data_IF_454800498050
#
_entry.id   IF_454800498050
#
_cell.length_a   1.000
_cell.length_b   1.000
_cell.length_c   1.000
_cell.angle_alpha   90.00
_cell.angle_beta   90.00
_cell.angle_gamma   90.00
#
_symmetry.space_group_name_H-M   'P 1'
#
loop_
_entity.id
_entity.type
_entity.pdbx_description
1 polymer ?
#
# COMPACT_ATOMS: atom_id res chain seq x y z
N UNK A 1 -7.31 2.72 -44.91
CA UNK A 1 -7.52 2.27 -43.73
C UNK A 1 -6.48 2.56 -42.95
N UNK A 2 -7.10 3.03 -41.72
CA UNK A 2 -6.42 3.43 -40.97
C UNK A 2 -6.23 2.81 -39.90
N UNK A 3 -4.68 2.78 -39.37
CA UNK A 3 -3.81 2.37 -38.46
C UNK A 3 -3.92 3.15 -37.20
N UNK A 4 -4.29 2.97 -36.39
CA UNK A 4 -4.19 3.89 -34.96
C UNK A 4 -3.46 2.40 -34.20
N UNK A 5 -1.73 2.80 -33.82
CA UNK A 5 -1.59 2.70 -33.21
C UNK A 5 -1.25 3.21 -31.60
N UNK A 6 -2.44 2.81 -30.45
CA UNK A 6 -2.00 2.96 -29.36
C UNK A 6 -0.65 2.78 -28.89
N UNK A 7 0.06 3.86 -28.41
CA UNK A 7 1.38 3.64 -27.30
C UNK A 7 0.60 3.29 -25.97
N UNK A 8 1.04 1.96 -25.26
CA UNK A 8 1.27 1.83 -23.72
C UNK A 8 2.01 2.71 -23.51
N UNK A 9 1.48 3.71 -22.34
CA UNK A 9 2.44 3.93 -21.29
C UNK A 9 2.65 3.63 -20.35
N UNK A 10 4.37 3.62 -19.67
CA UNK A 10 4.96 3.28 -18.89
C UNK A 10 3.79 2.81 -17.65
N UNK A 11 4.24 1.95 -16.66
CA UNK A 11 3.42 2.15 -15.39
C UNK A 11 3.88 1.12 -14.50
N UNK A 12 3.63 0.92 -13.38
CA UNK A 12 4.10 0.46 -11.97
C UNK A 12 3.66 -1.35 -12.11
N UNK A 13 4.94 -1.52 -11.85
CA UNK A 13 4.77 -3.16 -11.34
C UNK A 13 5.21 -3.81 -10.12
N UNK A 14 5.39 -4.71 -9.39
CA UNK A 14 5.92 -5.37 -8.06
C UNK A 14 6.16 -6.40 -8.34
N UNK A 15 7.22 -7.09 -8.16
CA UNK A 15 7.71 -8.15 -7.91
C UNK A 15 8.45 -8.35 -6.37
N UNK A 16 8.08 -9.66 -5.78
CA UNK A 16 8.52 -10.19 -4.66
C UNK A 16 9.04 -11.10 -4.80
N UNK A 17 10.57 -11.38 -4.10
CA UNK A 17 11.09 -12.59 -3.99
C UNK A 17 12.12 -12.74 -2.40
N UNK A 18 12.80 -13.74 -2.29
CA UNK A 18 13.56 -14.22 -0.99
C UNK A 18 15.12 -13.56 -1.40
N UNK A 19 15.34 -13.26 -0.83
CA UNK A 19 16.80 -12.63 -0.98
C UNK A 19 17.99 -12.72 0.20
N UNK A 20 19.19 -13.48 0.12
CA UNK A 20 19.96 -13.20 -0.98
C UNK A 20 18.90 -14.33 -2.48
N UNK A 21 19.47 -14.08 -3.19
CA UNK A 21 18.87 -15.09 -4.56
C UNK A 21 19.78 -15.74 -5.49
N UNK A 22 20.15 -16.56 -5.92
CA UNK A 22 21.25 -17.05 -6.39
C UNK A 22 20.86 -16.35 -8.12
N UNK A 23 19.06 -16.26 -8.39
CA UNK A 23 19.01 -15.92 -9.39
C UNK A 23 17.69 -14.93 -9.45
N UNK A 24 18.37 -13.73 -9.62
CA UNK A 24 16.76 -12.81 -9.36
C UNK A 24 15.60 -12.75 -10.53
N UNK A 25 16.01 -13.70 -11.67
CA UNK A 25 14.74 -13.66 -12.69
C UNK A 25 13.80 -14.51 -12.15
N UNK A 26 13.71 -15.44 -10.88
CA UNK A 26 12.99 -16.10 -10.28
C UNK A 26 11.80 -15.71 -9.61
N UNK A 27 11.82 -14.10 -9.04
CA UNK A 27 11.11 -13.20 -8.50
C UNK A 27 9.61 -13.67 -8.96
N UNK A 28 8.79 -13.07 -8.34
CA UNK A 28 7.23 -13.19 -8.96
C UNK A 28 6.96 -11.85 -9.07
N UNK A 29 6.43 -10.99 -10.45
CA UNK A 29 5.57 -10.26 -10.79
C UNK A 29 5.08 -10.12 -10.83
N UNK A 30 3.44 -8.91 -10.24
CA UNK A 30 2.25 -8.93 -11.17
C UNK A 30 2.36 -8.33 -12.31
N UNK A 31 1.22 -8.06 -12.69
CA UNK A 31 1.09 -7.41 -14.28
C UNK A 31 1.46 -6.20 -13.91
N UNK A 32 1.39 -4.96 -15.03
CA UNK A 32 1.36 -3.66 -15.16
C UNK A 32 0.54 -3.04 -15.22
N UNK A 33 0.19 -2.19 -14.42
CA UNK A 33 -1.13 -1.57 -14.09
C UNK A 33 -0.44 -0.09 -15.22
N UNK A 34 -0.76 -0.04 -16.20
CA UNK A 34 -0.69 1.71 -17.25
C UNK A 34 -1.30 2.84 -16.52
N UNK A 35 -0.44 3.47 -16.80
CA UNK A 35 -0.64 5.07 -16.47
C UNK A 35 -1.60 5.57 -15.48
N UNK A 36 -0.77 4.57 -14.17
CA UNK A 36 -1.34 4.66 -12.87
C UNK A 36 -0.26 5.14 -11.67
N UNK A 37 -0.57 5.94 -10.89
CA UNK A 37 0.60 6.51 -10.22
C UNK A 37 0.68 6.00 -8.57
N UNK A 38 -1.31 4.93 -8.65
CA UNK A 38 -1.37 5.03 -7.39
C UNK A 38 -1.98 2.95 -7.71
N UNK A 39 -1.38 2.27 -8.30
CA UNK A 39 -2.03 1.05 -8.41
C UNK A 39 -2.31 0.19 -7.28
N UNK A 40 -3.47 -0.67 -7.95
CA UNK A 40 -4.05 -1.61 -6.71
C UNK A 40 -3.70 -2.65 -7.17
N UNK A 41 -3.19 -3.73 -6.91
CA UNK A 41 -2.33 -5.37 -7.56
C UNK A 41 -3.09 -6.17 -7.44
N UNK A 42 -3.66 -6.00 -5.56
CA UNK A 42 -4.92 -7.50 -5.36
C UNK A 42 -4.34 -8.86 -5.70
N UNK A 43 -3.28 -8.58 -5.67
CA UNK A 43 -2.61 -10.13 -5.81
C UNK A 43 -1.85 -10.73 -4.86
N UNK A 44 -1.93 -12.03 -4.52
CA UNK A 44 -1.51 -13.23 -3.54
C UNK A 44 -0.13 -13.66 -4.03
N UNK A 45 1.05 -13.39 -3.70
CA UNK A 45 1.78 -14.82 -3.72
C UNK A 45 2.20 -15.72 -2.67
N UNK A 46 2.14 -16.84 -3.33
CA UNK A 46 2.66 -17.61 -1.94
C UNK A 46 4.06 -18.54 -2.39
N UNK A 47 4.81 -18.89 -1.15
CA UNK A 47 6.36 -19.40 -0.94
C UNK A 47 6.06 -20.45 -0.28
N UNK A 48 6.88 -21.23 -0.86
CA UNK A 48 7.28 -22.43 0.10
C UNK A 48 8.97 -22.43 0.66
N UNK A 49 8.42 -22.29 2.14
CA UNK A 49 9.90 -21.82 2.63
C UNK A 49 10.31 -22.80 3.30
N UNK A 50 11.52 -22.99 2.98
CA UNK A 50 12.64 -24.18 4.09
C UNK A 50 13.19 -23.37 5.33
N UNK A 51 13.72 -24.81 5.85
CA UNK A 51 15.17 -24.22 7.18
C UNK A 51 15.83 -23.80 6.88
N UNK A 52 16.17 -23.80 5.25
CA UNK A 52 17.63 -22.86 4.86
C UNK A 52 17.28 -21.61 3.90
N UNK A 53 15.87 -21.40 4.46
CA UNK A 53 15.27 -19.93 3.58
C UNK A 53 14.94 -18.93 4.98
N UNK A 54 15.06 -19.60 6.00
CA UNK A 54 14.57 -18.70 7.54
C UNK A 54 15.53 -17.45 7.39
N UNK A 55 17.08 -17.68 6.91
CA UNK A 55 17.86 -16.37 6.78
C UNK A 55 17.91 -15.42 5.91
N UNK A 56 16.97 -15.77 5.28
CA UNK A 56 16.76 -15.10 4.00
C UNK A 56 15.60 -13.96 4.29
N UNK A 57 15.47 -12.77 3.43
CA UNK A 57 14.22 -11.57 3.22
C UNK A 57 13.33 -12.03 2.18
N UNK A 58 11.84 -11.74 2.67
CA UNK A 58 11.16 -11.65 1.78
C UNK A 58 11.52 -9.97 1.11
N UNK A 59 11.97 -9.79 0.29
CA UNK A 59 12.03 -8.73 -0.76
C UNK A 59 11.15 -7.75 -1.55
N UNK A 60 10.07 -6.95 -1.38
CA UNK A 60 9.17 -6.35 -2.15
C UNK A 60 9.68 -5.09 -2.72
N UNK A 61 9.54 -5.32 -4.60
CA UNK A 61 10.44 -4.20 -5.27
C UNK A 61 8.94 -3.76 -5.98
N UNK A 62 9.34 -1.90 -5.85
CA UNK A 62 8.67 -1.95 -7.23
C UNK A 62 9.04 -1.00 -7.92
N UNK A 63 8.80 -1.18 -9.35
CA UNK A 63 9.24 -1.07 -10.54
C UNK A 63 8.26 0.22 -11.46
N UNK A 64 9.00 0.88 -12.23
CA UNK A 64 8.30 1.93 -13.20
C UNK A 64 8.50 1.03 -14.14
N UNK A 65 8.11 0.25 -15.48
CA UNK A 65 8.35 -0.26 -16.35
C UNK A 65 7.94 0.22 -17.52
N UNK A 66 8.87 0.00 -18.79
CA UNK A 66 8.34 0.62 -20.07
C UNK A 66 8.64 -1.02 -20.80
N UNK A 67 7.21 -1.47 -21.22
CA UNK A 67 7.32 -2.18 -22.17
C UNK A 67 8.08 -2.35 -23.22
N UNK A 68 7.63 -1.33 -24.47
CA UNK A 68 7.76 -0.52 -25.24
C UNK A 68 9.65 -0.42 -25.51
N UNK A 69 9.61 0.18 -24.83
CA UNK A 69 11.20 1.07 -24.65
C UNK A 69 12.16 -0.41 -24.00
N UNK A 70 11.73 -1.47 -23.21
CA UNK A 70 12.23 -2.36 -22.46
C UNK A 70 12.97 -1.81 -20.89
N UNK A 71 12.57 -0.44 -20.53
CA UNK A 71 12.91 0.10 -19.55
C UNK A 71 12.48 -0.45 -18.51
N UNK A 72 13.23 -0.50 -17.11
CA UNK A 72 12.68 -0.39 -15.87
C UNK A 72 13.43 0.58 -14.71
N UNK A 73 12.71 1.47 -13.98
CA UNK A 73 13.22 1.81 -12.72
C UNK A 73 12.71 1.71 -11.58
N UNK A 74 13.69 1.40 -10.64
CA UNK A 74 13.34 1.26 -9.44
C UNK A 74 12.87 2.56 -8.73
N UNK A 75 11.31 2.18 -8.55
CA UNK A 75 10.74 3.11 -7.71
C UNK A 75 11.35 2.90 -5.77
N UNK A 76 11.67 1.78 -5.22
CA UNK A 76 11.82 1.32 -4.57
C UNK A 76 11.66 -0.05 -4.08
N UNK A 77 11.97 -0.36 -2.89
CA UNK A 77 11.75 -1.87 -2.14
C UNK A 77 11.93 -1.26 -0.63
N UNK A 78 11.19 -2.94 -0.03
CA UNK A 78 11.31 -2.63 1.52
C UNK A 78 11.27 -4.25 1.95
N UNK A 79 12.01 -4.68 3.27
CA UNK A 79 11.92 -6.63 2.55
C UNK A 79 11.41 -6.72 4.80
N UNK A 80 11.45 -7.98 4.73
CA UNK A 80 10.61 -8.70 5.79
C UNK A 80 11.88 -10.17 6.18
N UNK A 81 12.28 -10.24 7.33
CA UNK A 81 13.37 -11.04 7.60
C UNK A 81 11.97 -12.08 7.59
N UNK A 82 12.48 -13.50 6.93
CA UNK A 82 11.29 -14.83 6.82
C UNK A 82 11.40 -15.21 8.01
N UNK A 83 12.58 -15.51 8.70
CA UNK A 83 12.17 -16.17 10.09
C UNK A 83 11.63 -15.56 11.00
N UNK A 84 11.49 -14.46 10.90
CA UNK A 84 10.37 -13.39 11.42
C UNK A 84 9.34 -13.18 11.11
N UNK A 85 8.72 -14.15 9.94
CA UNK A 85 7.67 -14.24 9.01
C UNK A 85 7.15 -15.37 9.70
N UNK A 86 7.66 -16.39 9.84
CA UNK A 86 7.86 -18.01 9.70
C UNK A 86 7.55 -18.19 11.30
N UNK A 87 8.20 -18.00 12.31
CA UNK A 87 8.44 -18.49 13.83
C UNK A 87 7.57 -18.32 15.00
N UNK A 88 7.56 -16.43 14.30
CA UNK A 88 6.43 -15.65 15.59
C UNK A 88 5.36 -15.59 14.99
N UNK A 89 4.56 -16.50 14.38
CA UNK A 89 3.69 -16.46 13.33
C UNK A 89 3.13 -15.62 12.79
N UNK A 90 3.39 -14.11 12.84
CA UNK A 90 3.42 -12.51 12.22
C UNK A 90 2.89 -12.51 11.64
N UNK A 91 1.09 -12.38 11.49
CA UNK A 91 0.39 -11.62 10.42
C UNK A 91 1.40 -9.97 10.33
N UNK A 92 1.47 -9.54 8.98
CA UNK A 92 2.36 -8.06 9.01
C UNK A 92 1.05 -7.71 7.77
N UNK A 93 0.49 -6.53 8.61
CA UNK A 93 -0.60 -6.21 7.74
C UNK A 93 -0.44 -4.19 7.73
N UNK A 94 -0.75 -3.20 7.04
CA UNK A 94 -0.65 -1.98 7.04
C UNK A 94 -0.17 -1.05 6.03
N UNK A 95 0.54 -0.09 6.14
CA UNK A 95 0.99 0.38 4.94
C UNK A 95 2.61 0.82 5.50
N UNK A 96 3.23 0.47 4.62
CA UNK A 96 4.82 0.48 4.94
C UNK A 96 5.64 1.71 3.80
N UNK A 97 6.44 2.19 4.06
CA UNK A 97 7.05 2.97 3.30
C UNK A 97 7.98 2.32 2.12
N UNK A 98 7.99 2.96 0.76
CA UNK A 98 8.63 2.38 -0.16
C UNK A 98 10.49 3.13 0.08
N UNK A 99 11.15 2.38 0.55
CA UNK A 99 12.93 2.75 0.71
C UNK A 99 13.56 2.98 -0.46
N UNK A 100 14.46 3.52 -0.14
CA UNK A 100 15.40 4.00 -1.28
C UNK A 100 15.99 2.51 -1.20
N UNK A 101 16.57 1.70 -2.37
CA UNK A 101 17.52 0.60 -2.91
C UNK A 101 18.34 0.03 -1.92
N UNK A 102 19.40 0.58 -1.45
CA UNK A 102 20.26 -0.09 -0.02
C UNK A 102 19.56 -0.06 1.28
N UNK A 103 18.21 0.36 1.80
CA UNK A 103 17.92 0.81 2.84
C UNK A 103 16.64 -0.25 3.30
N UNK A 104 16.01 -0.52 1.41
CA UNK A 104 14.82 -1.16 1.40
C UNK A 104 15.38 -2.42 1.49
N UNK A 105 16.37 -3.16 1.18
CA UNK A 105 17.20 -4.80 0.76
C UNK A 105 16.96 -5.03 2.62
N UNK A 106 17.60 -4.11 3.78
CA UNK A 106 17.77 -4.41 5.13
C UNK A 106 17.14 -4.57 5.54
N UNK A 107 15.54 -3.52 5.69
CA UNK A 107 14.27 -3.49 6.68
C UNK A 107 13.02 -3.15 5.62
N UNK A 108 11.76 -2.81 6.98
CA UNK A 108 10.86 -1.94 6.03
C UNK A 108 10.78 -1.32 7.64
N UNK A 109 9.86 -0.05 7.00
CA UNK A 109 9.29 1.00 8.45
C UNK A 109 7.78 0.64 7.93
N UNK A 110 7.31 0.84 9.44
CA UNK A 110 5.33 1.07 8.91
C UNK A 110 5.17 2.17 9.22
N UNK A 111 4.47 2.84 8.58
CA UNK A 111 3.25 3.94 8.13
C UNK A 111 2.45 3.99 9.40
N UNK A 112 2.74 4.94 10.57
CA UNK A 112 1.89 5.09 11.73
C UNK A 112 0.35 4.82 11.14
N UNK A 113 -0.56 4.54 12.31
CA UNK A 113 -2.14 4.69 11.59
C UNK A 113 -2.10 6.50 11.86
N UNK A 114 -2.81 7.27 11.38
CA UNK A 114 -3.43 8.64 11.56
C UNK A 114 -4.22 8.84 12.96
N UNK A 115 -3.34 9.52 13.28
CA UNK A 115 -4.18 9.69 14.81
C UNK A 115 -5.40 10.22 14.24
N UNK A 116 -6.39 9.56 14.70
CA UNK A 116 -7.52 9.79 14.55
C UNK A 116 -7.86 11.11 15.25
N UNK A 117 -8.03 12.26 14.41
CA UNK A 117 -8.73 13.58 15.41
C UNK A 117 -9.98 13.21 15.43
N UNK A 118 -10.83 12.99 17.06
CA UNK A 118 -11.33 12.37 17.20
C UNK A 118 -12.76 13.92 16.96
N UNK A 119 -13.51 13.16 15.86
CA UNK A 119 -14.94 14.27 15.45
C UNK A 119 -15.80 14.59 16.94
N UNK A 120 -14.91 15.22 17.48
CA UNK A 120 -15.78 15.96 18.29
C UNK A 120 -16.76 16.95 17.48
N UNK A 121 -17.85 16.15 17.19
CA UNK A 121 -18.99 16.96 17.04
C UNK A 121 -19.39 17.71 18.07
N UNK A 122 -19.16 19.58 17.82
CA UNK A 122 -19.54 20.12 19.02
C UNK A 122 -20.99 19.53 19.59
N UNK A 123 -21.59 19.60 20.90
CA UNK A 123 -22.13 18.83 21.57
C UNK A 123 -23.47 19.93 21.05
N UNK A 124 -24.87 19.36 20.28
CA UNK A 124 -25.41 20.25 19.72
C UNK A 124 -26.56 21.14 21.20
N UNK A 125 -26.08 22.48 21.08
CA UNK A 125 -27.54 23.19 21.69
C UNK A 125 -28.53 22.35 22.03
N UNK A 126 -28.69 22.29 23.39
CA UNK A 126 -30.01 21.67 23.99
C UNK A 126 -30.77 22.77 23.87
N UNK A 127 -31.90 22.87 23.03
CA UNK A 127 -33.25 23.96 23.20
C UNK A 127 -34.01 23.52 23.91
N UNK A 128 -33.86 24.39 25.50
CA UNK A 128 -34.49 24.47 26.50
C UNK A 128 -35.76 25.51 25.81
N UNK A 129 -36.92 24.63 25.83
CA UNK A 129 -38.04 25.11 25.73
C UNK A 129 -38.37 25.93 26.80
N UNK A 130 -38.69 27.36 26.89
CA UNK A 130 -39.49 28.22 27.68
C UNK A 130 -40.48 28.10 28.10
N UNK A 131 -41.11 28.15 29.26
CA UNK A 131 -42.49 27.80 30.02
C UNK A 131 -43.13 28.39 29.09
N UNK A 132 -44.56 28.34 29.08
CA UNK A 132 -45.85 28.93 28.50
C UNK A 132 -46.16 29.84 29.96
N UNK A 133 -45.94 31.01 28.99
CA UNK A 133 -46.66 31.86 29.59
C UNK A 133 -47.87 32.59 29.26
N UNK A 134 -49.14 32.39 29.42
CA UNK A 134 -50.72 32.96 28.72
C UNK A 134 -50.51 34.10 29.05
N UNK A 135 -50.70 34.77 28.13
CA UNK A 135 -51.35 36.19 27.95
C UNK A 135 -51.60 36.26 27.12
N UNK A 136 -53.68 36.85 26.99
CA UNK A 136 -54.38 36.90 26.62
C UNK A 136 -54.65 38.39 25.59
N UNK A 137 -55.28 38.60 24.81
CA UNK A 137 -55.55 39.76 24.64
C UNK A 137 -54.98 40.46 23.49
N UNK A 138 -55.08 41.43 22.49
CA UNK A 138 -56.57 41.75 21.56
C UNK A 138 -56.08 42.16 20.11
N UNK A 139 -56.83 42.05 19.02
CA UNK A 139 -56.72 42.62 17.72
C UNK A 139 -57.04 44.12 18.08
N UNK A 140 -56.40 45.12 16.80
CA UNK A 140 -56.96 46.23 16.03
C UNK A 140 -55.69 46.49 15.49
#
# INVERSE_FOLDING_TARGET
>A
MLNLTVIPRPGPRLQVGLVPDSEPGNRVKTDLVPSCNNPIFLQTFSFVVGVEELHKRLLVTMWDSDVHTRTSQLLGCMSFAVRSLMVQDKEVRGWYFLLGEELGRSKHLVVPPHPTHGHHHPPHPTHSHPPHHDHHVSWT
#
